data_IF_153722729905
#
_entry.id   IF_153722729905
#
_cell.length_a   1.000
_cell.length_b   1.000
_cell.length_c   1.000
_cell.angle_alpha   90.00
_cell.angle_beta   90.00
_cell.angle_gamma   90.00
#
_symmetry.space_group_name_H-M   'P 1'
#
loop_
_entity.id
_entity.type
_entity.pdbx_description
1 polymer ?
#
# COMPACT_ATOMS: atom_id res chain seq x y z
N UNK A 1 -5.64 -8.36 -29.67
CA UNK A 1 -4.26 -8.29 -29.42
C UNK A 1 -3.82 -6.79 -29.31
N UNK A 2 -3.12 -6.09 -28.49
CA UNK A 2 -3.12 -4.68 -28.47
C UNK A 2 -1.62 -4.49 -27.56
N UNK A 3 -0.69 -4.16 -28.68
CA UNK A 3 0.77 -4.20 -28.60
C UNK A 3 1.39 -3.22 -27.12
N UNK A 4 1.87 -3.37 -26.40
CA UNK A 4 2.02 -2.59 -25.79
C UNK A 4 3.77 -2.34 -25.89
N UNK A 5 4.01 -0.96 -26.25
CA UNK A 5 5.13 -0.33 -26.58
C UNK A 5 5.62 0.10 -25.18
N UNK A 6 6.79 -0.54 -25.03
CA UNK A 6 7.95 0.22 -24.50
C UNK A 6 8.69 1.47 -25.01
N UNK A 7 8.69 2.34 -24.46
CA UNK A 7 9.54 3.69 -24.40
C UNK A 7 9.78 4.12 -23.04
N UNK A 8 11.68 4.05 -23.69
CA UNK A 8 12.06 4.98 -22.80
C UNK A 8 12.32 6.19 -23.23
N UNK A 9 12.26 7.41 -21.93
CA UNK A 9 12.43 8.84 -22.18
C UNK A 9 11.36 9.30 -23.04
N UNK A 10 10.81 9.91 -22.24
CA UNK A 10 9.91 11.45 -22.33
C UNK A 10 8.22 10.52 -22.11
N UNK A 11 8.47 10.36 -20.46
CA UNK A 11 7.02 10.45 -19.44
C UNK A 11 6.32 11.85 -19.66
N UNK A 12 5.25 11.60 -20.29
CA UNK A 12 4.04 12.04 -20.11
C UNK A 12 3.14 10.92 -19.91
N UNK A 13 3.32 10.89 -18.02
CA UNK A 13 2.06 10.04 -18.01
C UNK A 13 1.13 10.15 -18.20
N UNK A 14 -0.16 9.51 -19.10
CA UNK A 14 -1.57 9.83 -19.28
C UNK A 14 -1.78 9.13 -17.95
N UNK A 15 -2.02 9.96 -16.80
CA UNK A 15 -2.81 10.05 -15.24
C UNK A 15 -4.35 10.07 -15.92
N UNK A 16 -4.60 9.22 -17.06
CA UNK A 16 -5.77 8.58 -16.53
C UNK A 16 -5.99 7.64 -15.64
N UNK A 17 -6.67 7.15 -14.83
CA UNK A 17 -6.34 6.48 -13.43
C UNK A 17 -6.34 4.81 -13.78
N UNK A 18 -6.26 4.57 -14.81
CA UNK A 18 -5.53 3.24 -15.98
C UNK A 18 -4.29 3.20 -15.41
N UNK A 19 -3.68 2.73 -14.75
CA UNK A 19 -2.36 2.02 -14.81
C UNK A 19 -1.55 1.13 -13.66
N UNK A 20 -1.22 0.05 -13.93
CA UNK A 20 -0.05 -0.56 -14.45
C UNK A 20 0.41 -1.84 -13.80
N UNK A 21 1.60 -1.88 -14.43
CA UNK A 21 2.45 -3.18 -14.65
C UNK A 21 2.80 -3.50 -13.81
N UNK A 22 3.10 -4.78 -13.37
CA UNK A 22 4.87 -5.10 -12.85
C UNK A 22 5.16 -6.70 -13.32
N UNK A 23 6.60 -6.69 -13.52
CA UNK A 23 6.77 -7.88 -13.83
C UNK A 23 6.32 -9.03 -14.30
N UNK A 24 5.69 -9.41 -15.40
CA UNK A 24 5.33 -10.30 -16.39
C UNK A 24 4.42 -10.98 -16.03
N UNK A 25 3.79 -11.23 -15.30
CA UNK A 25 2.36 -11.72 -14.99
C UNK A 25 0.95 -10.44 -14.62
N UNK A 26 0.31 -10.90 -15.87
CA UNK A 26 -1.17 -10.25 -15.64
C UNK A 26 -1.71 -9.84 -14.26
N UNK A 27 -1.17 -8.99 -13.61
CA UNK A 27 -1.90 -8.30 -12.78
C UNK A 27 -3.49 -7.95 -12.64
N UNK A 28 -4.25 -8.49 -12.29
CA UNK A 28 -5.79 -8.02 -13.07
C UNK A 28 -6.00 -6.56 -12.78
N UNK A 29 -6.26 -5.82 -14.20
CA UNK A 29 -6.34 -4.25 -13.98
C UNK A 29 -7.00 -3.46 -12.62
N UNK A 30 -6.26 -2.70 -12.22
CA UNK A 30 -6.40 -1.66 -11.06
C UNK A 30 -5.72 -1.96 -9.69
N UNK A 31 -4.48 -2.19 -9.56
CA UNK A 31 -3.42 -3.13 -8.74
C UNK A 31 -1.90 -2.91 -9.52
N UNK A 32 -1.06 -1.75 -8.38
CA UNK A 32 -0.13 -1.36 -9.07
C UNK A 32 1.03 -1.70 -8.07
N UNK A 33 1.58 -2.56 -8.00
CA UNK A 33 2.69 -3.18 -7.43
C UNK A 33 3.97 -2.05 -7.35
N UNK A 34 4.43 -1.31 -6.50
CA UNK A 34 5.42 -0.47 -6.38
C UNK A 34 6.71 -0.52 -7.39
N UNK A 35 6.65 -0.70 -8.67
CA UNK A 35 7.98 -0.11 -9.29
C UNK A 35 8.16 1.03 -10.11
N UNK A 36 9.61 1.15 -9.52
CA UNK A 36 9.45 3.22 -10.96
C UNK A 36 8.32 3.18 -11.72
N UNK A 37 7.79 4.16 -11.74
CA UNK A 37 8.33 5.16 -13.37
C UNK A 37 9.25 6.36 -13.13
N UNK A 38 9.41 7.08 -11.85
CA UNK A 38 10.14 8.05 -11.30
C UNK A 38 11.32 7.65 -10.56
N UNK A 39 12.34 8.56 -11.13
CA UNK A 39 13.50 8.44 -10.45
C UNK A 39 13.66 8.72 -8.92
N UNK A 40 12.89 8.65 -8.41
CA UNK A 40 13.14 8.77 -6.90
C UNK A 40 12.04 7.72 -6.10
N UNK A 41 11.51 6.76 -6.54
CA UNK A 41 11.06 5.91 -6.06
C UNK A 41 12.17 4.81 -5.96
N UNK A 42 13.01 4.21 -5.28
CA UNK A 42 13.69 2.91 -4.87
C UNK A 42 12.76 1.64 -5.11
N UNK A 43 13.13 0.99 -6.17
CA UNK A 43 12.17 -0.17 -6.35
C UNK A 43 13.19 -1.67 -5.98
N UNK A 44 12.22 -2.47 -5.86
CA UNK A 44 12.60 -3.93 -5.37
C UNK A 44 13.92 -4.41 -4.73
N UNK A 45 13.37 -5.27 -3.99
CA UNK A 45 14.43 -6.38 -3.87
C UNK A 45 14.20 -7.71 -4.58
N UNK A 46 14.68 -7.62 -5.47
CA UNK A 46 14.92 -9.19 -5.81
C UNK A 46 15.93 -9.94 -5.77
N UNK A 47 15.31 -11.52 -4.59
CA UNK A 47 15.92 -11.88 -4.01
C UNK A 47 17.30 -11.95 -4.86
N UNK A 48 18.75 -12.07 -4.07
CA UNK A 48 20.04 -12.65 -5.29
C UNK A 48 19.86 -14.16 -5.57
N UNK A 49 19.81 -14.47 -6.59
CA UNK A 49 19.59 -15.65 -6.57
C UNK A 49 20.51 -16.84 -6.13
N UNK A 50 21.65 -15.98 -5.51
CA UNK A 50 22.80 -16.64 -5.11
C UNK A 50 22.26 -17.04 -3.56
N UNK A 51 21.37 -16.47 -3.11
CA UNK A 51 20.94 -17.21 -1.55
C UNK A 51 19.48 -18.06 -1.72
N UNK A 52 18.86 -19.00 -2.71
CA UNK A 52 18.59 -20.04 -2.94
C UNK A 52 19.14 -21.36 -3.02
N UNK A 53 20.58 -20.79 -3.22
CA UNK A 53 21.78 -22.00 -2.87
C UNK A 53 21.98 -22.74 -1.61
N UNK A 54 22.15 -21.57 -0.84
CA UNK A 54 22.33 -21.54 0.73
C UNK A 54 21.05 -22.40 1.34
N UNK A 55 20.29 -22.02 1.06
CA UNK A 55 19.27 -23.03 1.64
C UNK A 55 18.88 -24.17 1.32
N UNK A 56 19.50 -24.66 0.58
CA UNK A 56 19.13 -26.10 0.10
C UNK A 56 20.69 -26.81 0.77
N UNK A 57 22.04 -26.27 1.31
CA UNK A 57 23.17 -26.74 1.89
C UNK A 57 22.39 -26.76 3.11
N UNK A 58 21.39 -25.58 3.86
CA UNK A 58 21.22 -25.88 5.19
C UNK A 58 20.84 -26.76 5.67
N UNK A 59 19.80 -27.57 4.56
CA UNK A 59 18.93 -28.41 4.99
C UNK A 59 19.39 -29.69 5.48
N UNK A 60 20.74 -30.19 5.17
CA UNK A 60 22.05 -31.06 4.78
C UNK A 60 23.06 -31.16 6.30
N UNK A 61 22.88 -29.95 6.74
CA UNK A 61 23.56 -29.58 8.23
C UNK A 61 22.92 -29.85 9.85
N UNK A 62 21.40 -30.30 9.58
CA UNK A 62 21.06 -30.23 10.79
C UNK A 62 21.07 -31.45 11.09
N UNK A 63 22.01 -32.09 11.27
CA UNK A 63 23.03 -33.26 12.13
C UNK A 63 23.62 -32.46 13.48
N UNK A 64 23.44 -32.01 14.54
CA UNK A 64 24.43 -31.60 15.45
C UNK A 64 24.38 -29.87 15.68
N UNK A 65 23.02 -29.36 16.50
CA UNK A 65 23.29 -28.24 16.49
C UNK A 65 23.67 -27.90 18.28
N UNK A 66 25.09 -28.06 18.55
CA UNK A 66 25.46 -27.19 19.57
C UNK A 66 24.72 -25.67 19.98
N UNK A 67 23.94 -25.50 20.32
CA UNK A 67 23.57 -24.19 20.80
C UNK A 67 24.72 -23.96 22.01
N UNK A 68 25.14 -23.15 21.51
CA UNK A 68 25.53 -22.16 22.09
C UNK A 68 24.67 -21.03 22.45
N UNK A 69 25.35 -20.40 24.11
CA UNK A 69 24.05 -19.51 24.79
C UNK A 69 24.25 -17.89 24.07
N UNK A 70 24.53 -18.09 22.87
CA UNK A 70 24.78 -16.37 22.24
C UNK A 70 24.42 -16.57 20.43
N UNK A 71 23.03 -17.20 20.35
CA UNK A 71 22.43 -17.02 18.94
C UNK A 71 21.07 -16.35 20.01
N UNK A 72 21.39 -15.46 19.40
CA UNK A 72 20.72 -13.80 19.84
C UNK A 72 19.63 -14.59 18.44
N UNK A 73 18.63 -15.15 18.32
CA UNK A 73 17.37 -14.99 17.63
C UNK A 73 16.80 -14.11 16.81
N UNK A 74 17.24 -13.30 15.39
CA UNK A 74 16.72 -12.33 15.13
C UNK A 74 15.19 -12.52 14.52
N UNK A 75 14.54 -12.03 15.42
CA UNK A 75 13.06 -11.99 15.28
C UNK A 75 12.67 -11.29 14.01
N UNK A 76 12.27 -11.17 12.57
CA UNK A 76 12.30 -10.37 11.61
C UNK A 76 10.87 -9.97 11.86
N UNK A 77 10.26 -8.98 11.80
CA UNK A 77 9.08 -8.05 12.25
C UNK A 77 8.95 -7.23 10.66
N UNK A 78 7.41 -7.84 10.23
CA UNK A 78 7.05 -6.67 9.55
C UNK A 78 5.75 -5.98 9.85
N UNK A 79 5.32 -4.92 9.55
CA UNK A 79 4.64 -4.24 9.54
C UNK A 79 3.96 -3.56 8.08
N UNK A 80 2.10 -3.61 8.44
CA UNK A 80 1.51 -3.01 7.18
C UNK A 80 0.43 -2.07 7.67
N UNK A 81 0.48 -1.06 7.35
CA UNK A 81 -0.60 -0.01 7.17
C UNK A 81 -1.12 0.75 6.31
N UNK A 82 -2.02 1.26 5.91
CA UNK A 82 -3.30 1.81 4.34
C UNK A 82 -3.17 3.25 4.98
N UNK A 83 -3.18 4.00 3.53
CA UNK A 83 -3.46 5.63 3.33
C UNK A 83 -4.21 5.71 2.44
N UNK A 84 -5.48 6.73 2.83
CA UNK A 84 -6.24 6.92 1.77
C UNK A 84 -7.71 5.46 1.62
N UNK A 85 -7.55 5.48 2.64
CA UNK A 85 -9.04 4.56 2.65
C UNK A 85 -10.56 5.46 2.41
N UNK A 86 -10.55 6.33 3.41
CA UNK A 86 -11.69 7.73 3.73
C UNK A 86 -11.94 8.35 2.08
N UNK A 87 -10.97 9.24 1.47
CA UNK A 87 -11.41 10.33 0.44
C UNK A 87 -12.11 9.29 -0.81
N UNK A 88 -12.77 10.82 -1.32
CA UNK A 88 -13.99 10.11 -2.21
C UNK A 88 -13.01 10.57 -3.24
N UNK A 89 -11.80 11.30 -3.55
CA UNK A 89 -11.01 11.30 -4.91
C UNK A 89 -9.73 10.37 -4.99
N UNK A 90 -9.24 10.01 -5.99
CA UNK A 90 -7.88 9.12 -5.84
C UNK A 90 -7.86 7.63 -5.01
N UNK A 91 -6.46 6.99 -5.15
CA UNK A 91 -6.31 5.21 -4.91
C UNK A 91 -6.26 5.74 -3.45
N UNK A 92 -6.00 4.29 -2.76
CA UNK A 92 -5.37 4.20 -1.72
C UNK A 92 -4.42 3.10 -2.21
N UNK A 93 -3.75 3.41 -0.57
CA UNK A 93 -1.95 2.69 -1.02
C UNK A 93 -2.45 1.49 -0.03
N UNK A 94 -1.86 0.65 0.28
CA UNK A 94 -1.32 -0.11 0.81
C UNK A 94 0.17 -0.32 1.29
N UNK A 95 0.93 -0.46 2.32
CA UNK A 95 2.51 -0.79 2.21
C UNK A 95 2.53 -1.63 3.45
N UNK A 96 3.69 -2.53 3.17
CA UNK A 96 4.82 -3.00 3.61
C UNK A 96 5.98 -2.81 4.25
N UNK A 97 6.50 -2.99 5.37
CA UNK A 97 7.93 -2.41 6.10
C UNK A 97 8.55 -3.31 6.81
N UNK A 98 9.37 -4.57 6.42
CA UNK A 98 9.90 -5.32 7.69
C UNK A 98 11.58 -4.73 7.43
N UNK A 99 11.81 -4.96 9.03
CA UNK A 99 13.45 -4.79 9.60
C UNK A 99 13.59 -4.77 11.04
N UNK A 100 14.66 -4.13 11.30
CA UNK A 100 14.59 -3.90 12.56
C UNK A 100 14.08 -2.30 13.33
N UNK A 101 13.31 -3.29 14.12
CA UNK A 101 12.63 -1.88 14.77
C UNK A 101 13.23 -0.53 15.79
N UNK A 102 14.42 -1.16 16.59
CA UNK A 102 14.95 -0.15 17.04
C UNK A 102 15.74 0.87 15.85
N UNK A 103 16.69 0.29 15.04
CA UNK A 103 16.86 1.03 13.57
C UNK A 103 15.60 2.26 13.20
N UNK A 104 14.30 1.64 13.03
CA UNK A 104 13.56 2.36 12.64
C UNK A 104 13.22 3.38 13.40
N UNK A 105 12.97 3.19 14.60
CA UNK A 105 12.66 4.02 15.64
C UNK A 105 13.76 5.09 15.69
N UNK A 106 15.00 4.77 15.74
CA UNK A 106 15.94 6.01 15.50
C UNK A 106 16.27 6.85 14.61
N UNK A 107 15.36 6.24 13.61
CA UNK A 107 15.49 7.52 12.64
C UNK A 107 14.07 8.29 12.80
N UNK A 108 13.83 8.24 13.73
CA UNK A 108 12.36 9.02 14.32
C UNK A 108 11.17 8.84 13.99
N UNK A 109 10.69 7.46 13.45
CA UNK A 109 9.64 6.53 13.19
C UNK A 109 8.69 6.48 14.10
N UNK A 110 7.67 7.20 13.93
CA UNK A 110 6.31 6.89 14.69
C UNK A 110 4.94 7.41 14.18
N UNK A 111 4.06 7.16 14.83
CA UNK A 111 2.20 7.34 14.15
C UNK A 111 2.96 8.80 13.34
N UNK A 112 2.58 8.27 12.35
CA UNK A 112 2.89 9.06 11.15
C UNK A 112 1.19 10.58 11.18
N UNK A 113 0.42 10.29 11.65
CA UNK A 113 -0.56 11.12 11.79
C UNK A 113 0.23 12.68 12.90
N UNK A 114 1.00 12.24 13.52
CA UNK A 114 1.92 13.33 14.37
C UNK A 114 2.70 13.72 13.62
N UNK A 115 3.19 13.70 12.58
CA UNK A 115 4.16 13.99 11.37
C UNK A 115 3.75 14.50 10.37
N UNK A 116 4.43 15.74 10.10
CA UNK A 116 4.19 16.71 8.93
C UNK A 116 4.35 16.20 7.86
N UNK A 117 3.62 16.18 6.50
CA UNK A 117 4.18 16.03 5.06
C UNK A 117 5.39 16.30 4.82
N UNK A 118 6.04 17.29 5.23
CA UNK A 118 7.69 17.23 4.81
C UNK A 118 7.97 16.37 5.63
N UNK A 119 8.20 16.24 7.03
CA UNK A 119 8.60 14.89 8.07
C UNK A 119 8.90 13.91 7.30
N UNK A 120 7.35 13.50 6.90
CA UNK A 120 7.38 12.03 6.33
C UNK A 120 8.08 11.61 4.94
N UNK A 121 8.35 12.77 3.74
CA UNK A 121 8.76 12.80 2.76
C UNK A 121 10.22 12.99 3.33
N UNK A 122 10.66 13.68 4.58
CA UNK A 122 12.38 13.00 4.67
C UNK A 122 12.63 11.79 5.11
N UNK A 123 11.54 11.61 6.29
CA UNK A 123 11.85 9.81 6.63
C UNK A 123 11.82 9.03 5.57
N UNK A 124 10.98 9.01 4.69
CA UNK A 124 10.81 7.80 3.37
C UNK A 124 12.13 7.20 2.67
N UNK A 125 13.08 8.38 2.50
CA UNK A 125 14.08 7.74 1.93
C UNK A 125 15.27 7.05 2.92
N UNK A 126 15.06 7.13 4.28
CA UNK A 126 15.43 6.54 5.23
C UNK A 126 15.04 5.29 5.86
N UNK A 127 13.58 5.40 5.96
CA UNK A 127 12.73 4.07 5.83
C UNK A 127 13.17 2.95 4.63
N UNK A 128 13.41 3.42 3.44
CA UNK A 128 13.58 2.47 2.69
C UNK A 128 15.11 2.14 2.10
N UNK A 129 16.29 2.83 2.80
CA UNK A 129 17.89 2.53 2.98
C UNK A 129 17.96 1.76 4.21
N UNK A 130 17.22 1.97 5.51
CA UNK A 130 17.27 1.00 6.66
C UNK A 130 16.54 -0.04 6.30
N UNK A 131 14.98 -0.30 6.02
CA UNK A 131 14.37 -1.90 5.84
C UNK A 131 15.08 -2.63 5.19
N UNK A 132 14.63 -4.20 5.44
CA UNK A 132 14.79 -5.30 5.28
C UNK A 132 13.84 -5.69 3.93
N UNK A 133 12.89 -5.08 3.86
CA UNK A 133 12.31 -4.91 2.81
C UNK A 133 10.72 -3.77 3.00
N UNK A 134 10.78 -3.37 1.83
CA UNK A 134 9.76 -2.28 1.60
C UNK A 134 9.09 -2.24 0.41
N UNK A 135 7.49 -2.72 0.20
CA UNK A 135 6.38 -2.69 -0.62
C UNK A 135 5.27 -1.91 -0.59
N UNK A 136 4.78 -2.13 -1.70
CA UNK A 136 3.73 -0.94 -1.26
C UNK A 136 2.36 -1.59 -2.45
N UNK A 137 1.12 -1.17 -2.65
CA UNK A 137 0.27 -1.59 -3.57
C UNK A 137 -0.88 -0.18 -4.00
N UNK A 138 -1.02 -0.15 -5.07
CA UNK A 138 -1.74 1.12 -5.38
C UNK A 138 -3.06 0.60 -5.96
N UNK A 139 -4.10 0.58 -4.95
CA UNK A 139 -5.66 0.56 -5.76
C UNK A 139 -6.44 1.69 -5.69
N UNK A 140 -6.86 1.71 -7.34
CA UNK A 140 -7.35 2.29 -8.01
C UNK A 140 -9.06 2.55 -7.69
N UNK A 141 -9.49 4.02 -7.72
CA UNK A 141 -11.04 4.04 -7.11
C UNK A 141 -12.31 3.20 -7.87
N UNK A 142 -11.71 2.59 -9.14
CA UNK A 142 -12.84 1.46 -9.41
C UNK A 142 -12.46 0.17 -9.23
N UNK A 143 -11.41 0.16 -8.28
CA UNK A 143 -11.58 -1.28 -7.83
C UNK A 143 -12.18 -1.16 -6.29
N UNK A 144 -11.96 -0.15 -5.98
CA UNK A 144 -12.60 0.22 -4.52
C UNK A 144 -13.94 0.43 -4.86
N UNK A 145 -14.31 1.15 -5.85
CA UNK A 145 -16.00 0.96 -6.05
C UNK A 145 -16.65 -0.25 -6.44
N UNK A 146 -16.02 -1.50 -6.88
CA UNK A 146 -16.50 -2.41 -7.22
C UNK A 146 -16.53 -3.62 -5.81
N UNK A 147 -15.27 -3.40 -5.19
CA UNK A 147 -15.57 -3.88 -3.60
C UNK A 147 -16.75 -3.55 -2.81
N UNK A 148 -16.71 -1.90 -2.73
CA UNK A 148 -17.43 -1.53 -1.37
C UNK A 148 -19.01 -1.37 -1.99
N UNK A 149 -19.36 -1.55 -3.33
CA UNK A 149 -20.43 -2.38 -4.29
C UNK A 149 -21.36 -3.11 -3.53
N UNK A 150 -20.59 -3.96 -2.93
CA UNK A 150 -20.47 -5.53 -2.16
C UNK A 150 -20.71 -5.43 -0.60
N UNK A 151 -20.09 -4.49 -0.20
CA UNK A 151 -19.50 -4.55 1.07
C UNK A 151 -18.23 -4.94 1.68
N UNK A 152 -17.77 -5.26 0.76
CA UNK A 152 -16.35 -6.01 0.96
C UNK A 152 -15.21 -5.28 1.24
N UNK A 153 -15.13 -4.48 1.36
CA UNK A 153 -13.92 -2.83 1.20
C UNK A 153 -12.47 -3.83 2.27
N UNK A 154 -13.32 -4.56 3.31
CA UNK A 154 -12.11 -5.11 4.03
C UNK A 154 -12.16 -6.46 3.66
N UNK A 155 -12.34 -7.19 2.65
CA UNK A 155 -12.09 -8.06 2.12
C UNK A 155 -10.91 -7.54 1.38
N UNK A 156 -10.95 -6.71 0.29
CA UNK A 156 -10.06 -6.31 -0.49
C UNK A 156 -8.91 -5.60 0.08
N UNK A 157 -8.86 -5.12 1.38
CA UNK A 157 -7.81 -4.86 2.01
C UNK A 157 -6.88 -5.71 2.58
N UNK A 158 -7.35 -7.49 3.40
CA UNK A 158 -7.36 -8.64 3.17
C UNK A 158 -6.07 -9.03 2.03
N UNK A 159 -7.34 -9.05 0.67
CA UNK A 159 -6.53 -9.44 -0.46
C UNK A 159 -4.96 -8.93 -0.70
N UNK A 160 -5.02 -7.74 -0.54
CA UNK A 160 -3.83 -6.56 -0.86
C UNK A 160 -2.80 -6.94 -0.24
N UNK A 161 -3.05 -7.01 1.28
CA UNK A 161 -1.88 -7.23 2.64
C UNK A 161 -1.58 -8.47 2.23
N UNK A 162 -2.58 -9.51 1.77
CA UNK A 162 -2.13 -10.49 1.74
C UNK A 162 -0.47 -10.83 0.56
N UNK A 163 -0.86 -10.35 -0.75
CA UNK A 163 -0.29 -10.54 -1.98
C UNK A 163 1.13 -9.29 -1.22
N UNK A 164 1.14 -8.37 -0.18
CA UNK A 164 2.18 -8.13 0.17
C UNK A 164 3.08 -8.60 1.33
N UNK A 165 2.17 -9.24 1.78
CA UNK A 165 3.43 -9.99 3.04
C UNK A 165 3.83 -11.41 2.02
N UNK A 166 3.52 -11.61 1.09
CA UNK A 166 4.35 -13.03 0.09
C UNK A 166 5.58 -12.27 -0.45
N UNK A 167 5.41 -10.90 -0.60
CA UNK A 167 6.75 -10.25 -0.90
C UNK A 167 7.63 -9.78 0.16
N UNK A 168 7.39 -10.32 1.29
CA UNK A 168 8.11 -9.40 2.58
C UNK A 168 8.37 -10.74 3.90
N UNK A 169 9.40 -11.20 3.18
CA UNK A 169 9.72 -12.50 4.11
C UNK A 169 9.98 -12.22 5.91
N UNK A 170 9.26 -11.96 7.22
CA UNK A 170 9.48 -11.96 7.86
C UNK A 170 8.78 -12.93 9.01
N UNK A 171 9.23 -13.43 10.20
CA UNK A 171 8.60 -14.40 11.33
C UNK A 171 7.59 -13.83 11.87
N UNK A 172 6.90 -12.48 12.30
CA UNK A 172 5.76 -12.30 12.44
C UNK A 172 4.95 -11.10 11.73
N UNK A 173 3.89 -10.59 11.41
CA UNK A 173 3.18 -9.31 10.44
C UNK A 173 2.33 -8.89 11.43
N UNK A 174 2.60 -7.43 11.60
CA UNK A 174 2.19 -6.76 12.66
C UNK A 174 1.12 -6.20 11.50
N UNK A 175 -0.17 -5.81 11.45
CA UNK A 175 -1.30 -5.00 10.93
C UNK A 175 -2.09 -4.25 11.85
N UNK A 176 -2.40 -2.96 10.96
CA UNK A 176 -3.39 -1.92 11.65
C UNK A 176 -4.91 -2.46 10.63
N UNK A 177 -6.05 -2.87 11.85
CA UNK A 177 -6.58 -3.27 11.29
C UNK A 177 -7.98 -2.22 11.47
N UNK A 178 -8.21 -2.18 9.93
CA UNK A 178 -9.78 -1.23 9.25
C UNK A 178 -10.51 -2.02 10.31
N UNK A 179 -10.50 -3.22 10.65
CA UNK A 179 -12.11 -4.18 10.99
C UNK A 179 -11.89 -3.63 12.91
N UNK A 180 -13.48 -3.39 13.34
CA UNK A 180 -13.64 -2.79 14.62
C UNK A 180 -13.45 -4.70 15.16
N UNK A 181 -12.85 -5.81 14.84
CA UNK A 181 -12.93 -6.68 15.20
C UNK A 181 -11.32 -7.25 14.99
N UNK A 182 -10.30 -6.87 15.57
CA UNK A 182 -9.07 -6.86 14.43
C UNK A 182 -8.78 -8.41 14.62
N UNK A 183 -9.00 -9.62 15.08
CA UNK A 183 -9.27 -10.55 15.14
C UNK A 183 -9.66 -11.71 14.28
N UNK A 184 -10.56 -11.20 13.83
CA UNK A 184 -11.71 -11.59 12.00
C UNK A 184 -10.17 -11.18 11.46
N UNK A 185 -10.17 -9.94 11.35
CA UNK A 185 -9.24 -9.49 9.92
C UNK A 185 -8.16 -10.43 10.05
N UNK A 186 -7.58 -10.48 11.22
CA UNK A 186 -6.35 -11.51 11.53
C UNK A 186 -6.00 -12.45 11.00
N UNK A 187 -7.46 -13.23 10.96
CA UNK A 187 -7.68 -15.17 10.92
C UNK A 187 -7.87 -15.19 9.43
N UNK A 188 -8.43 -14.37 8.65
CA UNK A 188 -8.77 -14.01 7.23
C UNK A 188 -7.35 -13.84 6.39
N UNK A 189 -6.35 -13.10 7.21
CA UNK A 189 -5.33 -12.49 6.20
C UNK A 189 -4.63 -13.71 6.96
N UNK A 190 -4.47 -14.43 7.34
CA UNK A 190 -3.62 -15.71 8.21
C UNK A 190 -3.71 -16.99 6.94
N UNK A 191 -5.35 -16.87 6.59
CA UNK A 191 -5.33 -17.75 5.93
C UNK A 191 -5.06 -17.66 4.52
N UNK A 192 -5.32 -16.53 3.92
CA UNK A 192 -4.95 -15.98 2.94
C UNK A 192 -3.47 -16.25 2.76
N UNK A 193 -2.61 -15.58 3.47
CA UNK A 193 -1.30 -15.11 3.20
C UNK A 193 -0.35 -16.60 3.60
N UNK A 194 -0.41 -17.51 4.59
CA UNK A 194 -0.20 -18.60 5.15
C UNK A 194 0.56 -18.53 6.38
N UNK A 195 0.45 -17.22 6.69
CA UNK A 195 1.96 -16.46 7.71
C UNK A 195 0.99 -16.33 9.13
N UNK A 196 1.85 -16.04 10.20
CA UNK A 196 1.87 -15.55 11.37
C UNK A 196 1.16 -13.98 11.45
N UNK A 197 0.08 -13.61 11.24
CA UNK A 197 -0.59 -12.48 11.50
C UNK A 197 -0.94 -12.04 13.12
N UNK A 198 -0.75 -10.77 12.91
CA UNK A 198 -1.46 -9.88 14.37
C UNK A 198 -1.61 -8.73 14.12
N UNK A 199 -3.03 -8.50 14.11
CA UNK A 199 -3.99 -7.54 13.53
C UNK A 199 -4.45 -6.57 14.49
N UNK A 200 -4.55 -5.46 14.95
CA UNK A 200 -5.04 -4.85 16.11
C UNK A 200 -5.17 -3.33 15.48
N UNK A 201 -6.04 -2.64 16.25
CA UNK A 201 -6.58 -1.20 15.98
C UNK A 201 -5.32 -0.31 16.43
N UNK A 202 -4.57 0.96 15.80
CA UNK A 202 -3.74 1.87 16.19
C UNK A 202 -2.76 0.93 16.38
N UNK A 203 -2.21 0.67 15.53
CA UNK A 203 -1.05 -0.54 15.33
C UNK A 203 0.35 -0.10 15.23
N UNK A 204 0.31 1.70 14.93
CA UNK A 204 1.35 2.46 14.50
C UNK A 204 2.09 2.53 15.92
N UNK A 205 1.67 1.91 17.17
CA UNK A 205 3.22 2.04 18.24
C UNK A 205 4.22 0.67 17.60
N UNK A 206 3.43 0.25 16.71
CA UNK A 206 4.77 -1.21 16.35
C UNK A 206 5.47 -0.44 15.25
N UNK A 207 6.99 -0.03 15.50
CA UNK A 207 7.64 0.75 14.49
C UNK A 207 7.57 -0.01 13.28
N UNK A 208 7.59 -1.03 12.66
CA UNK A 208 7.63 -1.77 11.23
C UNK A 208 6.13 -0.86 10.92
N UNK A 209 4.85 -1.06 11.55
CA UNK A 209 3.42 -0.53 10.73
C UNK A 209 3.82 1.13 10.79
N UNK A 210 4.53 1.48 11.49
CA UNK A 210 4.59 3.49 11.40
C UNK A 210 5.24 3.32 10.17
N UNK A 211 6.33 2.73 10.02
CA UNK A 211 7.64 3.00 8.75
C UNK A 211 6.08 2.52 7.58
N UNK A 212 5.32 1.40 7.76
CA UNK A 212 4.33 1.36 6.59
C UNK A 212 3.89 2.31 6.47
N UNK A 213 3.03 2.72 7.41
CA UNK A 213 1.79 4.01 7.35
C UNK A 213 2.87 5.47 6.44
N UNK A 214 3.85 5.65 7.03
CA UNK A 214 4.68 6.68 6.09
C UNK A 214 4.79 6.64 4.85
N UNK A 215 5.46 5.42 4.49
CA UNK A 215 5.25 5.11 3.27
C UNK A 215 4.10 5.00 2.07
N UNK A 216 2.82 4.42 2.80
CA UNK A 216 1.48 4.61 2.59
C UNK A 216 1.34 6.09 2.00
N UNK A 217 1.65 6.97 3.33
CA UNK A 217 0.86 8.56 3.19
C UNK A 217 2.21 8.93 1.55
N UNK A 218 3.46 8.58 1.80
CA UNK A 218 4.32 9.85 1.25
C UNK A 218 3.28 8.81 -0.51
N UNK A 219 3.48 8.11 -0.75
CA UNK A 219 3.76 7.36 -2.03
C UNK A 219 2.10 8.18 -2.35
N UNK A 220 1.13 8.01 -1.97
CA UNK A 220 -0.59 8.29 -1.65
C UNK A 220 -0.57 9.90 -1.90
N UNK A 221 0.38 10.84 -0.89
CA UNK A 221 0.13 12.34 -1.12
C UNK A 221 0.77 12.37 -2.54
N UNK A 222 2.29 12.08 -3.00
CA UNK A 222 2.29 11.96 -4.57
C UNK A 222 2.13 11.68 -5.50
N UNK A 223 0.63 10.40 -5.33
CA UNK A 223 -0.40 10.58 -6.04
C UNK A 223 -1.16 11.40 -6.25
N UNK A 224 -1.51 12.27 -5.31
CA UNK A 224 -2.53 12.94 -5.50
C UNK A 224 -2.15 14.49 -6.08
N UNK A 225 -0.94 14.63 -5.40
CA UNK A 225 -0.19 15.98 -6.44
C UNK A 225 -0.15 15.81 -7.94
N UNK A 226 0.13 14.78 -8.44
CA UNK A 226 0.14 14.42 -9.57
C UNK A 226 -1.83 14.36 -10.14
N UNK A 227 -2.05 14.11 -9.88
CA UNK A 227 -3.46 14.66 -10.19
C UNK A 227 -4.19 15.95 -10.22
N UNK A 228 -3.70 16.34 -9.23
CA UNK A 228 -3.61 17.88 -9.01
C UNK A 228 -2.96 18.46 -9.77
N UNK A 229 -1.81 17.95 -10.36
CA UNK A 229 -1.32 18.68 -11.37
C UNK A 229 -1.85 19.00 -12.92
N UNK A 230 -2.63 17.65 -13.02
CA UNK A 230 -3.43 17.60 -14.63
C UNK A 230 -5.24 18.34 -14.23
N UNK A 231 -5.54 18.26 -12.96
CA UNK A 231 -6.85 18.58 -13.07
C UNK A 231 -7.28 20.12 -11.99
N UNK A 232 -6.08 20.51 -11.49
CA UNK A 232 -6.03 21.73 -10.57
C UNK A 232 -6.09 21.17 -9.08
N UNK A 233 -5.76 22.15 -8.13
CA UNK A 233 -5.97 21.96 -6.73
C UNK A 233 -7.42 21.27 -6.62
N UNK A 234 -7.64 20.45 -6.25
CA UNK A 234 -9.08 19.78 -5.83
C UNK A 234 -9.52 19.37 -4.12
N UNK A 235 -8.34 20.23 -3.36
CA UNK A 235 -7.91 19.95 -2.33
C UNK A 235 -7.49 18.52 -1.75
N UNK A 236 -7.59 18.11 -0.60
CA UNK A 236 -7.25 16.74 -0.29
C UNK A 236 -7.92 15.56 -0.37
N UNK A 237 -9.00 15.48 -1.50
CA UNK A 237 -9.55 14.56 -2.00
C UNK A 237 -10.70 13.80 -0.38
N UNK A 238 -10.86 14.08 0.59
CA UNK A 238 -11.31 13.65 1.52
C UNK A 238 -12.98 14.49 1.56
N UNK A 239 -13.96 13.86 1.76
CA UNK A 239 -15.67 14.15 2.18
C UNK A 239 -15.30 15.99 3.11
N UNK A 240 -14.67 15.82 3.99
CA UNK A 240 -14.58 16.66 4.93
C UNK A 240 -13.89 18.22 4.55
N UNK A 241 -13.44 18.27 2.81
CA UNK A 241 -12.88 19.31 2.36
C UNK A 241 -13.44 19.65 1.45
N UNK A 242 -13.53 21.42 1.53
CA UNK A 242 -14.91 21.94 0.93
C UNK A 242 -14.33 22.11 -0.11
N UNK A 243 -12.97 22.08 -0.56
CA UNK A 243 -12.36 22.25 -2.02
C UNK A 243 -12.49 20.95 -2.91
N UNK A 244 -12.26 19.91 -2.79
CA UNK A 244 -13.24 18.66 -2.81
C UNK A 244 -14.57 18.72 -3.23
N UNK A 245 -15.33 18.79 -2.30
CA UNK A 245 -16.37 19.14 -2.60
C UNK A 245 -17.22 20.24 -3.77
N UNK A 246 -16.14 21.33 -4.01
CA UNK A 246 -17.03 22.09 -4.61
C UNK A 246 -16.37 21.80 -6.07
N UNK A 247 -14.74 21.06 -6.03
CA UNK A 247 -14.55 20.21 -7.34
C UNK A 247 -15.65 19.35 -8.19
N UNK A 248 -16.12 18.54 -7.59
CA UNK A 248 -17.00 17.49 -7.77
C UNK A 248 -18.12 17.76 -8.21
N UNK A 249 -18.44 19.07 -7.70
CA UNK A 249 -19.92 19.95 -7.95
C UNK A 249 -19.74 20.16 -9.06
N UNK A 250 -18.25 21.06 -9.50
CA UNK A 250 -17.90 21.81 -10.62
C UNK A 250 -17.49 20.59 -11.77
N UNK A 251 -17.35 19.28 -11.71
CA UNK A 251 -17.11 18.34 -12.30
C UNK A 251 -15.51 18.59 -12.88
N UNK A 252 -14.99 19.23 -12.40
CA UNK A 252 -13.76 19.65 -11.96
C UNK A 252 -12.83 18.51 -12.28
N UNK A 253 -12.71 17.11 -11.27
CA UNK A 253 -12.21 15.92 -11.38
C UNK A 253 -12.66 14.72 -12.56
N UNK A 254 -11.85 14.36 -13.01
CA UNK A 254 -11.61 13.33 -14.14
C UNK A 254 -12.94 11.70 -13.25
N UNK A 255 -13.51 11.58 -13.96
CA UNK A 255 -14.49 10.23 -13.41
C UNK A 255 -13.97 9.06 -12.71
N UNK A 256 -13.22 8.46 -13.39
CA UNK A 256 -12.24 7.50 -13.53
C UNK A 256 -11.62 7.93 -11.47
N UNK A 257 -10.94 9.09 -10.97
CA UNK A 257 -10.40 9.63 -10.24
C UNK A 257 -11.38 9.26 -8.76
N UNK A 258 -12.71 9.52 -9.05
CA UNK A 258 -13.71 9.45 -8.30
C UNK A 258 -14.54 8.48 -7.87
N UNK A 259 -14.11 7.98 -6.36
CA UNK A 259 -15.09 6.54 -5.62
C UNK A 259 -16.68 7.00 -5.76
N UNK A 260 -17.24 6.25 -6.95
CA UNK A 260 -18.61 6.44 -6.96
C UNK A 260 -19.32 6.28 -6.15
N UNK A 261 -18.93 4.87 -5.28
CA UNK A 261 -19.64 4.39 -4.18
C UNK A 261 -19.45 4.93 -2.97
N UNK A 262 -18.76 6.36 -3.03
CA UNK A 262 -19.07 6.60 -1.67
C UNK A 262 -20.32 7.41 -1.63
N UNK A 263 -20.73 7.56 -0.21
CA UNK A 263 -22.53 8.05 0.00
C UNK A 263 -22.05 9.93 -0.23
N UNK A 264 -21.05 9.78 -0.43
CA UNK A 264 -20.70 11.57 -0.54
C UNK A 264 -21.01 12.16 -2.09
N UNK A 265 -20.08 11.13 -2.82
CA UNK A 265 -20.60 11.72 -4.34
C UNK A 265 -21.79 11.28 -4.83
N UNK A 266 -22.24 9.80 -4.08
CA UNK A 266 -23.74 9.94 -4.48
C UNK A 266 -24.91 11.05 -3.70
N UNK A 267 -24.39 11.58 -2.57
CA UNK A 267 -25.72 12.70 -2.49
C UNK A 267 -25.26 13.99 -3.27
N UNK A 268 -24.23 14.27 -3.83
CA UNK A 268 -23.77 15.34 -4.45
C UNK A 268 -24.43 14.84 -6.37
N UNK A 269 -24.53 13.73 -6.59
CA UNK A 269 -25.57 13.57 -7.80
C UNK A 269 -26.82 13.26 -7.77
N UNK A 270 -27.76 13.17 -6.68
CA UNK A 270 -28.90 13.46 -6.47
C UNK A 270 -29.52 11.77 -6.40
N UNK A 271 -28.87 10.64 -5.86
CA UNK A 271 -28.65 9.58 -5.80
C UNK A 271 -28.81 8.84 -7.31
N UNK A 272 -28.58 8.89 -8.07
CA UNK A 272 -29.03 8.71 -9.65
C UNK A 272 -27.64 7.91 -10.07
N UNK A 273 -27.05 6.69 -9.80
CA UNK A 273 -26.24 5.56 -9.88
C UNK A 273 -27.18 4.49 -11.29
N UNK A 274 -27.97 5.17 -11.97
CA UNK A 274 -28.15 4.52 -12.79
C UNK A 274 -27.43 4.50 -14.46
N UNK A 275 -26.49 3.57 -14.61
CA UNK A 275 -25.49 3.92 -15.92
C UNK A 275 -24.18 3.60 -15.73
N UNK A 276 -23.53 3.16 -14.43
CA UNK A 276 -22.54 2.65 -14.49
C UNK A 276 -22.06 1.48 -13.50
N UNK A 277 -21.72 0.36 -14.00
CA UNK A 277 -21.10 -1.11 -13.58
C UNK A 277 -20.27 -0.73 -15.48
N UNK A 278 -19.17 -0.94 -15.07
CA UNK A 278 -18.57 -1.43 -16.30
C UNK A 278 -18.70 -3.33 -16.29
N UNK A 279 -18.90 -3.43 -18.00
CA UNK A 279 -19.28 -5.01 -17.74
C UNK A 279 -17.98 -5.38 -17.94
#
# INVERSE_FOLDING_TARGET
>A
MSRVRFLQLNFFVELRCELYIVHGREVPRGVLYGEEPLAAFPTRYVPNPSLLHDLEVGRQLLGHVHITPDTSIFVVVAGVDEAGRGPVVGPMVLAIVAGDGEALKALGVRDSKTLSRSARERLYPLILKSAKCVNYVVVEPYVIDRWTASHKLNLLEVEEAAELIRLCDADVYYVDSPDPKPERFAQLLSRMAGRRIVAMNEAERIPQVAAASIVAKVVRDRLVDMLKAEMGDFGSGYPSDGRTIAALRASKIARECVRHSWSTYRRLRGGDLDGWMPT
#
